data_IF_584371634798
#
_entry.id   IF_584371634798
#
_cell.length_a   1.000
_cell.length_b   1.000
_cell.length_c   1.000
_cell.angle_alpha   90.00
_cell.angle_beta   90.00
_cell.angle_gamma   90.00
#
_symmetry.space_group_name_H-M   'P 1'
#
loop_
_entity.id
_entity.type
_entity.pdbx_description
1 polymer ?
#
# COMPACT_ATOMS: atom_id res chain seq x y z
N UNK A 1 -9.39 2.94 0.01
CA UNK A 1 -10.16 1.89 -0.68
C UNK A 1 -10.80 2.35 -1.42
N UNK A 2 -11.00 1.51 -2.81
CA UNK A 2 -11.77 1.53 -4.20
C UNK A 2 -12.95 1.04 -4.33
N UNK A 3 -14.17 1.77 -4.59
CA UNK A 3 -15.57 1.15 -4.58
C UNK A 3 -15.74 -0.30 -5.61
N UNK A 4 -15.92 -1.10 -5.80
CA UNK A 4 -16.28 -2.30 -6.47
C UNK A 4 -16.11 -2.25 -8.05
N UNK A 5 -16.89 -0.93 -8.06
CA UNK A 5 -17.73 -0.98 -9.38
C UNK A 5 -16.04 -0.14 -10.26
N UNK A 6 -15.22 0.40 -9.54
CA UNK A 6 -13.98 1.27 -10.38
C UNK A 6 -12.79 0.59 -9.86
N UNK A 7 -12.57 -0.75 -9.59
CA UNK A 7 -11.99 -1.62 -9.55
C UNK A 7 -11.30 -1.94 -10.97
N UNK A 8 -10.03 -2.11 -11.02
CA UNK A 8 -9.31 -2.93 -11.85
C UNK A 8 -9.08 -1.77 -13.23
N UNK A 9 -9.01 -0.29 -12.57
CA UNK A 9 -9.45 0.73 -13.61
C UNK A 9 -8.45 1.62 -13.27
N UNK A 10 -7.23 0.69 -12.47
CA UNK A 10 -5.99 2.07 -12.55
C UNK A 10 -6.23 3.45 -11.53
N UNK A 11 -7.46 2.80 -10.80
CA UNK A 11 -7.52 4.10 -9.45
C UNK A 11 -6.95 4.19 -8.70
N UNK A 12 -6.44 3.02 -8.23
CA UNK A 12 -5.12 2.95 -7.28
C UNK A 12 -3.75 3.24 -7.55
N UNK A 13 -3.58 2.92 -8.63
CA UNK A 13 -2.06 2.92 -9.27
C UNK A 13 -2.26 4.89 -9.36
N UNK A 14 -3.45 5.11 -10.02
CA UNK A 14 -3.43 7.01 -10.32
C UNK A 14 -3.13 7.82 -8.45
N UNK A 15 -3.98 7.45 -7.52
CA UNK A 15 -3.72 7.36 -6.13
C UNK A 15 -1.89 7.14 -5.19
N UNK A 16 -1.68 5.59 -5.73
CA UNK A 16 -0.17 5.76 -5.49
C UNK A 16 0.69 6.80 -6.02
N UNK A 17 0.53 7.24 -7.55
CA UNK A 17 1.01 7.54 -7.81
C UNK A 17 1.38 9.35 -7.70
N UNK A 18 0.21 9.65 -7.14
CA UNK A 18 -0.14 10.60 -6.52
C UNK A 18 1.12 11.27 -5.26
N UNK A 19 0.94 10.78 -4.42
CA UNK A 19 1.56 10.29 -2.66
C UNK A 19 2.70 9.81 -3.27
N UNK A 20 3.41 9.02 -4.52
CA UNK A 20 4.59 9.25 -4.62
C UNK A 20 4.91 10.49 -4.85
N UNK A 21 4.50 11.45 -6.06
CA UNK A 21 5.32 12.22 -6.79
C UNK A 21 5.22 13.76 -5.09
N UNK A 22 4.17 13.62 -4.20
CA UNK A 22 4.14 14.44 -3.22
C UNK A 22 5.08 14.11 -2.14
N UNK A 23 5.30 12.46 -1.89
CA UNK A 23 6.34 12.23 -1.23
C UNK A 23 8.16 12.72 -1.63
N UNK A 24 8.26 12.75 -3.32
CA UNK A 24 9.39 12.97 -4.17
C UNK A 24 9.45 14.87 -4.08
N UNK A 25 8.49 15.25 -4.18
CA UNK A 25 8.66 16.95 -3.65
C UNK A 25 9.30 17.36 -2.45
N UNK A 26 8.27 16.31 -1.28
CA UNK A 26 9.11 16.83 0.12
C UNK A 26 10.47 16.12 0.25
N UNK A 27 11.38 15.76 -0.37
CA UNK A 27 12.68 14.83 -0.74
C UNK A 27 13.12 13.35 0.56
N UNK A 28 11.83 13.17 0.81
CA UNK A 28 11.21 11.45 1.25
C UNK A 28 11.95 10.78 -0.05
N UNK A 29 12.61 9.74 0.52
CA UNK A 29 12.95 8.45 -0.56
C UNK A 29 12.83 7.58 -0.55
N UNK A 30 11.51 7.03 0.37
CA UNK A 30 10.94 5.72 0.90
C UNK A 30 9.17 5.74 1.03
N UNK A 31 8.36 5.16 0.32
CA UNK A 31 7.03 4.85 0.76
C UNK A 31 6.41 3.69 1.32
N UNK A 32 5.93 3.57 2.29
CA UNK A 32 5.82 2.21 2.96
C UNK A 32 4.73 2.30 3.45
N UNK A 33 4.08 0.51 3.12
CA UNK A 33 2.46 0.43 3.30
C UNK A 33 2.50 -0.94 4.08
N UNK A 34 1.82 -1.66 4.84
CA UNK A 34 1.10 -2.60 5.03
C UNK A 34 0.19 -3.39 4.74
N UNK A 35 -0.32 -4.12 5.00
CA UNK A 35 -1.57 -5.29 4.40
C UNK A 35 -2.01 -6.28 5.77
N UNK A 36 -3.26 -6.78 5.86
CA UNK A 36 -3.10 -7.63 6.36
C UNK A 36 -2.81 -9.37 5.98
N UNK A 37 -2.47 -10.17 6.96
CA UNK A 37 -1.47 -11.05 6.29
C UNK A 37 -2.35 -12.23 5.63
N UNK A 38 -3.69 -12.05 5.42
CA UNK A 38 -4.61 -12.79 4.57
C UNK A 38 -5.10 -11.87 3.46
N UNK A 39 -4.93 -10.60 3.34
CA UNK A 39 -5.26 -9.92 2.09
C UNK A 39 -4.15 -10.12 1.19
N UNK A 40 -4.39 -10.79 -0.21
CA UNK A 40 -3.71 -11.48 -0.42
C UNK A 40 -4.11 -10.56 -1.93
N UNK A 41 -5.09 -10.25 -2.44
CA UNK A 41 -5.64 -9.35 -3.19
C UNK A 41 -4.99 -7.57 -3.03
N UNK A 42 -4.73 -7.01 -1.86
CA UNK A 42 -3.64 -6.07 -1.40
C UNK A 42 -2.48 -6.23 -1.68
N UNK A 43 -2.05 -7.76 -1.42
CA UNK A 43 -0.29 -8.11 -2.00
C UNK A 43 -0.07 -7.70 -3.07
N UNK A 44 -1.04 -8.38 -3.93
CA UNK A 44 -0.90 -8.74 -5.46
C UNK A 44 -0.61 -7.16 -6.14
N UNK A 45 -1.39 -6.43 -5.50
CA UNK A 45 -1.78 -4.46 -5.66
C UNK A 45 -0.71 -4.02 -5.30
N UNK A 46 -0.04 -4.09 -4.01
CA UNK A 46 1.26 -3.35 -3.90
C UNK A 46 2.31 -4.37 -5.07
N UNK A 47 2.71 -5.37 -4.72
CA UNK A 47 3.69 -5.78 -6.06
C UNK A 47 3.40 -5.68 -7.27
N UNK A 48 1.98 -5.39 -8.22
CA UNK A 48 1.80 -4.45 -9.02
C UNK A 48 2.23 -2.93 -9.21
N UNK A 49 2.15 -2.52 -8.29
CA UNK A 49 2.91 -1.01 -8.13
C UNK A 49 4.19 -0.72 -7.58
N UNK A 50 4.86 -1.45 -7.46
CA UNK A 50 6.47 -1.76 -7.30
C UNK A 50 6.71 -1.33 -6.11
N UNK A 51 5.77 -1.67 -5.04
CA UNK A 51 6.33 -2.33 -3.41
C UNK A 51 7.04 -3.80 -3.55
N UNK A 52 7.73 -3.60 -2.27
CA UNK A 52 8.61 -4.86 -2.40
C UNK A 52 8.17 -5.07 -0.79
N UNK A 53 8.04 -6.34 -0.77
CA UNK A 53 7.56 -7.12 0.83
C UNK A 53 8.85 -7.21 1.61
N UNK A 54 8.99 -6.28 3.07
CA UNK A 54 9.73 -5.73 3.51
C UNK A 54 9.70 -7.04 4.37
N UNK A 55 8.59 -7.30 5.67
CA UNK A 55 8.75 -8.26 6.75
C UNK A 55 7.00 -8.87 6.87
N UNK A 56 6.87 -9.77 7.68
CA UNK A 56 5.37 -10.13 8.09
C UNK A 56 5.44 -10.36 9.91
N UNK A 57 4.90 -9.19 10.22
CA UNK A 57 4.81 -9.14 11.61
C UNK A 57 3.77 -9.55 12.07
N UNK A 58 3.87 -9.64 13.91
CA UNK A 58 2.70 -10.37 14.40
C UNK A 58 2.48 -8.73 15.56
N UNK A 59 0.92 -7.72 15.92
CA UNK A 59 0.73 -7.01 17.06
C UNK A 59 0.05 -7.91 18.08
N UNK A 60 0.99 -7.08 19.14
CA UNK A 60 0.60 -7.69 20.33
C UNK A 60 0.22 -6.12 20.90
N UNK A 61 -1.06 -6.82 21.70
CA UNK A 61 -1.27 -5.44 22.71
C UNK A 61 -1.86 -6.29 24.17
N UNK A 62 -1.28 -5.81 25.30
CA UNK A 62 -1.31 -5.65 26.46
C UNK A 62 -2.28 -4.77 27.08
N UNK A 63 -3.52 -4.73 27.95
CA UNK A 63 -4.07 -3.79 28.96
C UNK A 63 -3.02 -3.89 29.89
N UNK A 64 -3.02 -2.65 30.59
CA UNK A 64 -2.35 -2.58 31.79
C UNK A 64 -3.50 -2.94 32.87
#
# INVERSE_FOLDING_TARGET
MVDPSFRRQGVAASLVAAVTNWAKDEGLSELASDAEIHNTVSHAMHAALGFEETQRVVYFRKSL
#
